data_IF_784926225555
#
_entry.id   IF_784926225555
#
_cell.length_a   1.000
_cell.length_b   1.000
_cell.length_c   1.000
_cell.angle_alpha   90.00
_cell.angle_beta   90.00
_cell.angle_gamma   90.00
#
_symmetry.space_group_name_H-M   'P 1'
#
loop_
_entity.id
_entity.type
_entity.pdbx_description
1 polymer ?
#
# COMPACT_ATOMS: atom_id res chain seq x y z
N UNK A 1 8.67 -6.05 -11.56
CA UNK A 1 8.23 -6.85 -10.06
C UNK A 1 8.86 -7.00 -9.14
N UNK A 2 9.15 -6.96 -8.07
CA UNK A 2 10.05 -7.35 -7.46
C UNK A 2 9.26 -8.34 -5.87
N UNK A 3 10.11 -9.81 -5.94
CA UNK A 3 9.42 -10.58 -4.61
C UNK A 3 9.95 -11.20 -4.06
N UNK A 4 9.95 -10.46 -2.68
CA UNK A 4 11.15 -11.65 -1.58
C UNK A 4 10.95 -13.01 -1.46
N UNK A 5 11.71 -13.58 -1.79
CA UNK A 5 11.94 -15.55 -1.64
C UNK A 5 12.02 -16.22 -0.95
N UNK A 6 13.29 -15.42 -0.24
CA UNK A 6 13.75 -16.03 1.00
C UNK A 6 13.92 -14.82 2.21
N UNK A 7 13.33 -15.51 3.40
CA UNK A 7 13.26 -14.47 4.38
C UNK A 7 14.48 -13.76 4.48
N UNK A 8 14.78 -12.11 5.13
CA UNK A 8 15.80 -11.60 5.18
C UNK A 8 16.29 -11.57 6.95
N UNK A 9 15.28 -11.79 7.40
CA UNK A 9 14.95 -11.85 8.89
C UNK A 9 13.77 -13.01 9.21
N UNK A 10 13.45 -13.27 10.56
CA UNK A 10 12.33 -13.16 11.04
C UNK A 10 11.41 -12.34 11.74
N UNK A 11 9.89 -13.22 11.54
CA UNK A 11 9.04 -12.20 11.89
C UNK A 11 8.52 -10.54 10.65
N UNK A 12 8.18 -10.30 11.32
CA UNK A 12 7.28 -8.69 10.67
C UNK A 12 8.40 -8.32 9.93
N UNK A 13 9.47 -7.79 10.53
CA UNK A 13 10.81 -7.17 9.75
C UNK A 13 11.02 -7.29 8.65
N UNK A 14 10.95 -8.53 7.73
CA UNK A 14 11.17 -8.81 6.50
C UNK A 14 10.80 -8.29 5.31
N UNK A 15 9.43 -8.02 5.82
CA UNK A 15 8.62 -6.68 4.64
C UNK A 15 9.29 -5.21 4.42
N UNK A 16 9.88 -4.93 5.75
CA UNK A 16 10.51 -3.48 5.88
C UNK A 16 11.95 -3.47 5.39
N UNK A 17 12.35 -4.86 5.94
CA UNK A 17 13.82 -4.34 5.44
C UNK A 17 14.32 -4.94 3.49
N UNK A 18 13.18 -5.21 3.61
CA UNK A 18 13.17 -6.03 1.80
C UNK A 18 13.05 -4.64 1.34
N UNK A 19 11.62 -3.86 2.01
CA UNK A 19 11.39 -2.31 1.37
C UNK A 19 12.75 -1.55 1.17
N UNK A 20 13.21 -1.02 2.62
CA UNK A 20 14.74 -0.45 2.55
C UNK A 20 15.57 -0.90 1.10
N UNK A 21 15.79 -2.32 1.39
CA UNK A 21 16.93 -2.26 0.09
C UNK A 21 16.32 -2.50 -1.09
N UNK A 22 14.96 -2.44 -1.82
CA UNK A 22 14.52 -1.45 -2.74
C UNK A 22 15.05 -0.11 -3.18
N UNK A 23 14.80 0.32 -1.95
CA UNK A 23 14.79 1.86 -1.99
C UNK A 23 16.12 2.20 -2.28
N UNK A 24 17.47 1.93 -1.25
CA UNK A 24 18.77 1.70 -1.05
C UNK A 24 19.37 1.33 -2.91
N UNK A 25 18.63 0.48 -3.46
CA UNK A 25 18.71 -0.05 -5.04
C UNK A 25 18.32 1.42 -5.46
N UNK A 26 17.55 1.79 -5.79
CA UNK A 26 17.09 2.71 -6.61
C UNK A 26 17.51 4.21 -6.17
N UNK A 27 18.02 4.68 -5.16
CA UNK A 27 18.74 5.88 -4.42
C UNK A 27 20.11 5.51 -5.00
N UNK A 28 20.80 4.28 -5.76
CA UNK A 28 22.25 4.02 -5.92
C UNK A 28 21.62 5.13 -7.78
N UNK A 29 20.81 4.43 -8.00
CA UNK A 29 20.41 5.27 -9.97
C UNK A 29 20.58 6.62 -9.90
N UNK A 30 21.36 6.79 -11.14
CA UNK A 30 21.25 8.46 -11.46
C UNK A 30 19.36 8.54 -11.31
N UNK A 31 19.04 10.15 -11.11
CA UNK A 31 17.47 10.19 -11.01
C UNK A 31 16.77 10.07 -12.15
N UNK A 32 17.47 10.18 -13.41
CA UNK A 32 16.35 9.62 -14.68
C UNK A 32 16.38 8.49 -15.50
N UNK A 33 16.65 7.75 -13.92
CA UNK A 33 16.64 5.81 -14.46
C UNK A 33 16.25 5.23 -13.14
N UNK A 34 15.74 5.95 -11.80
CA UNK A 34 14.82 4.98 -11.03
C UNK A 34 13.62 5.82 -10.88
N UNK A 35 12.81 4.82 -10.14
CA UNK A 35 11.30 4.76 -9.98
C UNK A 35 11.36 5.81 -9.01
N UNK A 36 9.94 6.74 -9.06
CA UNK A 36 9.83 7.54 -8.24
C UNK A 36 8.71 7.19 -6.84
N UNK A 37 7.89 6.02 -7.10
CA UNK A 37 7.32 5.49 -6.01
C UNK A 37 7.30 3.61 -7.02
N UNK A 38 7.03 3.30 -5.21
CA UNK A 38 6.80 1.31 -5.02
C UNK A 38 6.09 1.54 -4.50
N UNK A 39 4.89 0.79 -4.95
CA UNK A 39 3.45 0.45 -4.45
C UNK A 39 3.89 -1.54 -3.43
N UNK A 40 3.94 -1.26 -2.55
CA UNK A 40 4.09 -2.54 -1.73
C UNK A 40 2.88 -3.22 -1.13
N UNK A 41 2.72 -5.01 -1.74
CA UNK A 41 1.47 -5.37 -1.67
C UNK A 41 1.63 -7.12 -0.92
N UNK A 42 0.85 -6.70 0.06
CA UNK A 42 0.35 -8.28 0.74
C UNK A 42 0.36 -9.77 0.28
N UNK A 43 1.45 -10.82 -0.13
CA UNK A 43 1.05 -12.12 -0.94
C UNK A 43 -0.63 -12.28 -0.82
N UNK A 44 -1.56 -11.78 -0.12
CA UNK A 44 -3.12 -12.10 0.43
C UNK A 44 -3.73 -10.86 -0.18
N UNK A 45 -2.89 -10.23 -1.81
CA UNK A 45 -3.72 -9.94 -2.49
C UNK A 45 -3.34 -10.07 -4.02
N UNK A 46 -4.51 -9.91 -5.00
CA UNK A 46 -4.96 -10.22 -6.63
C UNK A 46 -5.21 -8.88 -7.09
N UNK A 47 -4.30 -8.60 -8.06
CA UNK A 47 -4.42 -7.37 -8.70
C UNK A 47 -6.00 -8.31 -9.88
N UNK A 48 -6.78 -7.53 -9.85
CA UNK A 48 -8.28 -7.48 -10.67
C UNK A 48 -8.13 -6.66 -11.41
N UNK A 49 -7.53 -5.59 -11.84
CA UNK A 49 -7.60 -4.80 -13.17
C UNK A 49 -6.54 -3.77 -13.57
N UNK A 50 -5.64 -4.54 -14.68
CA UNK A 50 -4.46 -4.04 -14.38
C UNK A 50 -4.71 -2.51 -15.34
N UNK A 51 -5.64 -2.22 -15.63
CA UNK A 51 -5.24 -0.87 -16.61
C UNK A 51 -5.92 0.47 -16.02
N UNK A 52 -5.69 -0.04 -14.75
CA UNK A 52 -5.92 1.49 -13.89
C UNK A 52 -4.64 1.96 -13.78
N UNK A 53 -4.28 3.29 -13.74
CA UNK A 53 -2.49 3.15 -13.62
C UNK A 53 -2.24 3.50 -12.26
N UNK A 54 -1.17 3.07 -11.75
CA UNK A 54 -1.46 3.22 -10.25
C UNK A 54 -0.91 4.88 -9.57
N UNK A 55 -0.63 5.89 -10.85
CA UNK A 55 -0.27 6.99 -11.17
C UNK A 55 -1.43 7.83 -10.62
N UNK A 56 -2.92 7.62 -10.92
CA UNK A 56 -3.71 8.44 -9.95
C UNK A 56 -4.02 8.05 -8.80
N UNK A 57 -3.29 7.31 -7.70
CA UNK A 57 -3.23 7.38 -6.67
C UNK A 57 -1.95 7.62 -6.24
N UNK A 58 -1.28 8.53 -6.71
CA UNK A 58 -0.29 9.32 -6.49
C UNK A 58 0.04 10.67 -6.52
N UNK A 59 0.28 11.22 -5.40
CA UNK A 59 0.32 12.90 -5.39
C UNK A 59 0.77 13.60 -6.81
N UNK A 60 0.05 14.78 -7.18
CA UNK A 60 0.35 15.62 -7.96
C UNK A 60 1.67 15.84 -8.52
N UNK A 61 2.14 16.05 -9.17
CA UNK A 61 3.60 16.38 -9.31
C UNK A 61 3.98 18.21 -9.31
N UNK A 62 2.39 18.83 -8.94
CA UNK A 62 2.18 20.09 -8.65
C UNK A 62 2.99 20.25 -7.18
N UNK A 63 3.26 21.75 -7.20
CA UNK A 63 3.57 22.41 -5.45
C UNK A 63 2.93 21.49 -4.51
N UNK A 64 3.39 21.53 -3.24
CA UNK A 64 1.83 21.44 -1.86
C UNK A 64 2.72 20.29 -1.33
N UNK A 65 3.25 18.78 -2.32
CA UNK A 65 3.43 17.24 -1.83
C UNK A 65 4.23 16.96 -2.03
N UNK A 66 5.29 17.25 -1.93
CA UNK A 66 6.98 17.21 -2.20
C UNK A 66 7.35 16.30 -0.47
N UNK A 67 6.39 16.80 0.29
CA UNK A 67 6.86 16.54 2.19
C UNK A 67 5.91 14.55 2.16
N UNK A 68 5.71 14.76 1.02
CA UNK A 68 4.44 13.57 1.44
C UNK A 68 6.07 11.87 0.66
N UNK A 69 5.59 10.82 1.45
CA UNK A 69 6.76 9.67 0.73
C UNK A 69 6.23 8.47 1.50
N UNK A 70 4.86 8.65 1.88
CA UNK A 70 3.83 7.50 2.06
C UNK A 70 2.31 7.86 1.49
N UNK A 71 1.89 7.31 1.10
CA UNK A 71 0.20 7.29 0.68
C UNK A 71 -0.07 5.81 0.98
N UNK A 72 -0.95 5.93 1.64
CA UNK A 72 -1.63 4.53 2.71
C UNK A 72 -2.98 4.59 2.89
N UNK A 73 -3.39 3.81 3.62
CA UNK A 73 -5.06 3.98 3.95
C UNK A 73 -5.58 3.08 5.39
N UNK A 74 -5.88 3.55 5.99
CA UNK A 74 -6.56 3.26 7.62
C UNK A 74 -7.56 2.58 7.68
N UNK A 75 -7.86 1.20 7.35
CA UNK A 75 -9.06 0.26 7.07
C UNK A 75 -9.97 0.26 8.40
N UNK A 76 -9.25 0.78 9.36
CA UNK A 76 -9.90 0.48 11.00
C UNK A 76 -10.19 1.94 11.87
N UNK A 77 -9.83 2.92 10.81
CA UNK A 77 -9.59 4.57 10.97
C UNK A 77 -8.37 4.67 11.85
N UNK A 78 -8.08 3.59 12.38
CA UNK A 78 -6.65 4.18 13.59
C UNK A 78 -5.10 3.45 13.20
N UNK A 79 -5.15 2.49 11.77
CA UNK A 79 -3.61 2.28 12.46
C UNK A 79 -3.82 2.09 10.52
N UNK A 80 -2.06 2.76 10.06
CA UNK A 80 -2.00 2.52 8.63
C UNK A 80 -2.18 0.73 8.16
N UNK A 81 -2.56 0.63 7.43
CA UNK A 81 -2.29 -0.76 6.39
C UNK A 81 -1.14 -0.87 6.26
N UNK A 82 -0.30 -2.13 6.49
CA UNK A 82 0.91 -2.27 5.65
C UNK A 82 0.30 -3.75 4.62
N UNK A 83 -0.75 -3.95 3.76
CA UNK A 83 -1.16 -4.75 3.17
C UNK A 83 -0.72 -4.13 1.83
N UNK A 84 -1.73 -2.82 1.64
CA UNK A 84 -1.24 -1.92 0.50
C UNK A 84 -0.77 -1.12 0.98
N UNK A 85 0.08 -0.29 0.50
CA UNK A 85 0.43 1.08 -0.10
C UNK A 85 1.72 1.63 -0.94
N UNK A 86 1.62 2.86 -1.32
CA UNK A 86 2.74 3.60 -1.60
C UNK A 86 4.00 4.14 -1.18
N UNK A 87 5.05 3.69 -0.93
CA UNK A 87 6.29 4.63 -0.28
C UNK A 87 7.28 5.08 -1.54
N UNK A 88 7.58 6.40 -1.27
CA UNK A 88 8.60 6.93 -2.14
C UNK A 88 9.67 6.35 -2.13
N UNK A 89 10.27 6.46 -3.20
CA UNK A 89 12.09 6.68 -3.13
C UNK A 89 12.73 7.63 -2.72
N UNK A 90 13.17 8.10 -1.70
CA UNK A 90 13.48 8.72 -0.90
C UNK A 90 14.59 8.05 0.66
N UNK A 91 15.33 9.08 0.71
CA UNK A 91 15.75 9.15 2.22
C UNK A 91 15.03 9.48 3.63
N UNK A 92 13.88 9.98 3.43
CA UNK A 92 12.84 9.78 4.27
C UNK A 92 11.80 8.61 4.26
N UNK A 93 11.55 7.67 3.69
CA UNK A 93 11.04 6.61 3.65
C UNK A 93 11.88 5.65 4.07
N UNK A 94 13.28 5.58 3.80
CA UNK A 94 14.29 4.60 4.63
C UNK A 94 14.15 4.77 6.01
N UNK A 95 13.96 6.88 6.47
CA UNK A 95 14.01 6.60 7.92
C UNK A 95 13.01 6.60 8.52
N UNK A 96 12.19 6.18 8.11
CA UNK A 96 10.54 5.90 8.23
C UNK A 96 10.49 3.84 8.58
N UNK A 97 10.97 3.59 7.65
CA UNK A 97 10.92 1.90 7.66
C UNK A 97 11.59 1.65 8.81
N UNK A 98 13.20 2.36 8.77
CA UNK A 98 14.42 1.64 9.43
C UNK A 98 13.41 2.09 11.42
N UNK A 99 12.96 3.55 11.39
CA UNK A 99 12.12 3.50 12.79
C UNK A 99 10.84 2.24 13.12
N UNK A 100 10.61 2.07 11.61
CA UNK A 100 9.55 0.91 11.86
C UNK A 100 9.88 -0.33 12.42
N UNK A 101 11.08 -1.23 11.82
CA UNK A 101 11.74 -1.71 12.32
C UNK A 101 12.16 -1.84 13.64
N UNK A 102 12.76 -1.00 14.52
CA UNK A 102 13.21 -1.14 15.92
C UNK A 102 12.10 -0.77 16.70
N UNK A 103 11.09 0.10 16.11
CA UNK A 103 9.97 0.29 17.23
C UNK A 103 9.87 -0.65 17.92
N UNK A 104 9.37 -1.98 17.89
CA UNK A 104 8.87 -2.92 19.25
C UNK A 104 10.01 -2.71 20.59
N UNK A 105 11.32 -2.53 19.60
CA UNK A 105 12.47 -2.54 20.62
C UNK A 105 12.83 -1.31 21.60
N UNK A 106 12.13 -0.25 20.77
CA UNK A 106 12.13 1.40 21.50
C UNK A 106 10.93 1.09 22.21
N UNK A 107 9.70 0.35 22.39
CA UNK A 107 8.63 0.43 23.13
C UNK A 107 8.70 -0.88 23.41
N UNK A 108 9.10 -1.50 24.70
CA UNK A 108 8.81 -2.66 24.49
C UNK A 108 7.50 -2.77 25.57
N UNK A 109 6.95 -1.85 25.93
CA UNK A 109 5.68 -1.32 26.73
C UNK A 109 4.52 -1.89 26.18
N UNK A 110 4.63 -1.22 24.60
CA UNK A 110 3.82 -0.88 23.57
C UNK A 110 2.65 -2.39 23.60
N UNK A 111 1.63 -2.23 23.42
CA UNK A 111 0.42 -2.95 22.84
C UNK A 111 1.23 -3.14 21.29
N UNK A 112 1.82 -4.54 20.89
CA UNK A 112 1.72 -5.14 19.22
C UNK A 112 1.18 -5.90 18.92
N UNK A 113 -0.12 -6.26 19.90
CA UNK A 113 -0.91 -7.26 19.01
C UNK A 113 -1.58 -7.73 17.77
N UNK A 114 -1.51 -7.98 16.97
CA UNK A 114 -2.28 -7.99 15.64
C UNK A 114 -1.30 -8.23 14.68
N UNK A 115 -1.51 -7.31 13.73
CA UNK A 115 -0.07 -7.04 12.75
C UNK A 115 0.64 -5.73 12.91
N UNK A 116 1.86 -6.82 13.68
CA UNK A 116 3.08 -5.60 14.26
C UNK A 116 3.93 -4.78 13.04
N UNK A 117 3.63 -5.22 11.84
CA UNK A 117 4.13 -4.20 10.95
C UNK A 117 3.40 -3.49 10.28
N UNK A 118 1.90 -3.27 10.57
CA UNK A 118 1.14 -2.20 10.51
C UNK A 118 1.35 -1.45 11.78
N UNK A 119 1.52 -1.66 13.13
CA UNK A 119 1.48 -1.32 13.99
C UNK A 119 3.17 -0.52 14.13
N UNK A 120 3.84 -1.14 13.43
CA UNK A 120 5.71 -0.84 13.47
C UNK A 120 5.60 0.66 12.92
N UNK A 121 4.95 0.27 11.21
CA UNK A 121 4.49 1.75 10.89
C UNK A 121 4.03 2.89 11.18
N UNK A 122 2.84 2.40 11.76
CA UNK A 122 1.48 3.58 12.29
C UNK A 122 2.98 4.11 13.74
N UNK A 123 3.18 3.62 14.27
CA UNK A 123 4.38 4.11 15.19
C UNK A 123 5.20 5.31 14.72
N UNK A 124 6.49 4.78 13.21
CA UNK A 124 7.01 5.27 12.51
C UNK A 124 6.50 7.21 12.02
N UNK A 125 5.41 6.76 11.80
CA UNK A 125 4.44 7.46 11.08
C UNK A 125 4.01 8.41 12.33
N UNK A 126 3.50 8.37 13.44
CA UNK A 126 3.35 8.93 14.55
C UNK A 126 4.69 10.05 15.28
N UNK A 127 5.73 9.87 14.58
CA UNK A 127 6.75 10.38 14.98
C UNK A 127 6.74 11.78 14.62
N UNK A 128 6.81 13.08 15.63
CA UNK A 128 6.82 14.49 15.06
C UNK A 128 7.39 15.10 13.80
N UNK A 129 8.67 14.23 13.02
CA UNK A 129 9.48 14.37 12.05
C UNK A 129 9.43 13.83 10.76
N UNK A 130 8.08 12.64 10.83
CA UNK A 130 6.91 12.17 10.00
C UNK A 130 5.76 12.64 9.51
N UNK A 131 5.06 13.58 10.95
CA UNK A 131 4.10 13.14 11.13
C UNK A 131 3.30 13.90 9.39
N UNK A 132 3.89 14.54 9.09
CA UNK A 132 3.29 15.31 7.70
C UNK A 132 4.14 14.72 6.18
N UNK A 133 4.66 13.19 6.82
CA UNK A 133 5.01 12.65 5.58
C UNK A 133 3.90 11.55 5.03
N UNK A 134 2.92 11.63 5.68
CA UNK A 134 1.93 10.66 5.15
C UNK A 134 0.61 11.05 4.47
N UNK A 135 -0.22 10.27 3.60
CA UNK A 135 -1.65 11.32 3.40
C UNK A 135 -2.13 9.63 3.61
N UNK A 136 -2.93 9.56 4.11
CA UNK A 136 -4.44 8.38 4.13
C UNK A 136 -5.44 8.69 2.76
N UNK A 137 -5.58 8.06 2.19
CA UNK A 137 -6.97 7.67 1.13
C UNK A 137 -7.97 6.56 1.48
N UNK A 138 -8.67 6.60 0.92
CA UNK A 138 -10.23 5.80 1.18
C UNK A 138 -9.78 4.17 1.15
N UNK A 139 -10.32 3.69 2.44
CA UNK A 139 -9.62 2.04 1.71
C UNK A 139 -10.54 1.41 0.75
N UNK A 140 -11.38 1.76 0.11
CA UNK A 140 -11.90 1.23 -1.08
C UNK A 140 -10.98 1.04 -2.30
N UNK A 141 -10.31 2.37 -2.19
CA UNK A 141 -9.93 2.90 -3.42
C UNK A 141 -8.40 1.01 -3.39
N UNK A 142 -7.94 0.62 -2.96
CA UNK A 142 -7.08 -0.25 -2.58
C UNK A 142 -6.69 -1.48 -1.68
N UNK A 143 -7.76 -1.27 -0.35
CA UNK A 143 -7.04 -2.04 0.85
C UNK A 143 -8.48 -2.40 1.59
N UNK A 144 -9.47 -2.74 0.94
CA UNK A 144 -11.25 -3.08 1.81
C UNK A 144 -10.93 -4.58 1.24
N UNK A 145 -10.96 -5.16 2.39
CA UNK A 145 -11.12 -6.68 2.36
C UNK A 145 -12.33 -7.19 1.92
N UNK A 146 -12.23 -8.30 0.66
CA UNK A 146 -13.20 -9.13 0.67
C UNK A 146 -14.34 -9.69 1.51
N UNK A 147 -15.66 -8.81 1.76
CA UNK A 147 -16.51 -9.05 2.62
C UNK A 147 -16.81 -10.11 2.79
N UNK A 148 -16.97 -11.04 1.67
CA UNK A 148 -17.32 -12.91 1.62
C UNK A 148 -17.18 -13.17 0.36
N UNK A 149 -16.79 -14.63 -0.11
CA UNK A 149 -16.41 -15.13 -1.37
C UNK A 149 -17.26 -15.47 -2.39
N UNK A 150 -18.51 -14.38 -2.14
CA UNK A 150 -19.13 -13.89 -3.27
C UNK A 150 -18.61 -12.43 -3.66
N UNK A 151 -18.07 -11.56 -3.08
CA UNK A 151 -17.50 -10.36 -3.83
C UNK A 151 -16.44 -10.69 -4.64
N UNK A 152 -16.84 -10.53 -6.01
CA UNK A 152 -15.82 -10.44 -6.95
C UNK A 152 -15.01 -9.08 -7.32
N UNK A 153 -14.95 -8.19 -6.12
CA UNK A 153 -14.27 -7.05 -6.44
C UNK A 153 -14.48 -6.39 -7.91
N UNK A 154 -15.18 -6.29 -8.35
CA UNK A 154 -15.46 -6.06 -9.81
C UNK A 154 -14.95 -4.30 -10.14
N UNK A 155 -14.35 -3.94 -10.74
CA UNK A 155 -14.39 -2.37 -10.92
C UNK A 155 -12.59 -2.37 -10.22
N UNK A 156 -12.65 -2.74 -8.88
CA UNK A 156 -11.21 -2.33 -7.93
C UNK A 156 -10.18 -2.99 -8.69
N UNK A 157 -9.41 -1.91 -8.21
CA UNK A 157 -7.89 -2.54 -8.47
C UNK A 157 -7.38 -3.66 -8.16
N UNK A 158 -7.85 -4.07 -6.40
CA UNK A 158 -7.09 -5.29 -5.58
C UNK A 158 -7.91 -5.71 -5.28
N UNK A 159 -8.04 -6.99 -4.77
CA UNK A 159 -8.79 -7.58 -4.18
C UNK A 159 -8.15 -8.24 -2.92
N UNK A 160 -8.42 -8.11 -1.69
CA UNK A 160 -7.52 -8.14 -0.34
C UNK A 160 -8.06 -9.34 0.18
N UNK A 161 -7.24 -10.36 0.17
CA UNK A 161 -7.98 -11.51 1.46
C UNK A 161 -7.44 -11.31 3.02
N UNK A 162 -8.69 -10.77 3.50
CA UNK A 162 -7.96 -10.81 5.11
C UNK A 162 -7.98 -12.18 6.12
N UNK A 163 -6.71 -11.76 7.07
CA UNK A 163 -6.16 -13.15 7.60
C UNK A 163 -7.56 -13.86 8.68
N UNK A 164 -8.27 -13.41 8.77
CA UNK A 164 -9.87 -14.02 9.27
C UNK A 164 -10.05 -15.08 8.60
N UNK A 165 -9.89 -14.97 7.18
CA UNK A 165 -10.28 -16.41 6.44
C UNK A 165 -9.49 -17.50 6.74
N UNK A 166 -8.48 -17.18 7.40
CA UNK A 166 -7.15 -18.36 7.81
C UNK A 166 -6.91 -19.31 6.72
N UNK A 167 -6.70 -20.87 6.98
CA UNK A 167 -6.34 -22.00 5.97
C UNK A 167 -7.48 -21.86 4.63
N UNK A 168 -8.51 -21.21 5.11
CA UNK A 168 -9.68 -20.90 3.22
C UNK A 168 -9.20 -19.64 3.00
N UNK A 169 -8.60 -19.09 3.20
CA UNK A 169 -7.72 -17.81 2.19
C UNK A 169 -7.23 -18.41 1.38
N UNK A 170 -6.48 -19.53 1.01
CA UNK A 170 -5.62 -19.66 -0.16
C UNK A 170 -6.76 -20.32 -1.54
N UNK A 171 -7.91 -21.14 -0.40
CA UNK A 171 -8.97 -21.93 -1.81
C UNK A 171 -9.62 -20.51 -2.20
N UNK A 172 -9.86 -19.24 -1.42
CA UNK A 172 -10.35 -18.73 -2.24
C UNK A 172 -10.15 -17.14 -3.07
N UNK A 173 -8.73 -17.49 -2.97
CA UNK A 173 -7.99 -17.03 -3.83
C UNK A 173 -7.35 -17.87 -5.41
N UNK A 174 -7.80 -19.27 -4.94
CA UNK A 174 -7.16 -19.98 -6.28
C UNK A 174 -8.43 -19.75 -7.29
N UNK A 175 -10.00 -19.77 -6.29
CA UNK A 175 -10.62 -19.54 -6.80
C UNK A 175 -11.15 -18.97 -7.79
N UNK A 176 -10.60 -17.59 -6.95
CA UNK A 176 -10.72 -16.30 -8.03
C UNK A 176 -9.61 -15.90 -8.95
N UNK A 177 -8.59 -16.29 -8.54
CA UNK A 177 -7.50 -16.53 -10.06
C UNK A 177 -8.18 -17.41 -11.56
N UNK A 178 -9.09 -19.05 -11.17
CA UNK A 178 -9.86 -19.24 -11.97
C UNK A 178 -10.65 -18.53 -12.74
N UNK A 179 -11.51 -17.63 -12.21
CA UNK A 179 -12.80 -16.69 -12.81
C UNK A 179 -12.25 -15.15 -13.39
N UNK A 180 -10.99 -14.77 -12.99
CA UNK A 180 -10.19 -13.44 -13.20
C UNK A 180 -10.08 -13.71 -14.80
N UNK A 181 -9.99 -14.43 -15.80
CA UNK A 181 -9.51 -13.83 -16.99
C UNK A 181 -10.96 -13.72 -17.48
N UNK A 182 -12.10 -14.48 -17.55
CA UNK A 182 -13.34 -14.26 -17.48
C UNK A 182 -14.00 -12.15 -17.29
N UNK A 183 -13.77 -11.89 -16.39
CA UNK A 183 -13.50 -10.44 -15.76
C UNK A 183 -12.76 -9.72 -16.08
N UNK A 184 -11.01 -10.02 -16.37
CA UNK A 184 -10.34 -9.05 -17.38
C UNK A 184 -11.11 -9.23 -18.57
N UNK A 185 -11.37 -9.54 -19.47
CA UNK A 185 -11.94 -9.57 -20.34
C UNK A 185 -13.22 -8.59 -20.30
N UNK A 186 -13.91 -8.31 -19.45
CA UNK A 186 -14.98 -7.69 -19.23
C UNK A 186 -14.33 -6.32 -18.88
N UNK A 187 -13.77 -6.05 -17.76
CA UNK A 187 -13.34 -5.02 -17.59
C UNK A 187 -12.54 -3.79 -18.71
N UNK A 188 -11.52 -5.06 -19.44
CA UNK A 188 -10.95 -4.11 -21.08
C UNK A 188 -11.50 -3.62 -21.85
N UNK A 189 -13.26 -3.83 -21.87
CA UNK A 189 -14.36 -3.69 -22.60
C UNK A 189 -15.39 -2.62 -22.27
N UNK A 190 -14.60 -2.20 -21.09
CA UNK A 190 -16.19 -1.01 -20.37
C UNK A 190 -15.06 0.30 -20.50
N UNK A 191 -15.40 1.69 -21.04
CA UNK A 191 -14.71 2.43 -20.60
C UNK A 191 -15.22 3.68 -19.35
N UNK A 192 -16.10 2.96 -18.85
CA UNK A 192 -16.49 3.32 -17.27
C UNK A 192 -15.70 2.37 -16.20
N UNK A 193 -15.15 1.10 -16.46
CA UNK A 193 -15.02 0.22 -15.47
C UNK A 193 -14.12 0.84 -14.58
N UNK A 194 -13.88 1.78 -14.15
CA UNK A 194 -13.04 2.59 -12.95
C UNK A 194 -13.26 3.74 -12.32
N UNK A 195 -14.28 3.78 -11.29
CA UNK A 195 -14.56 5.40 -10.87
C UNK A 195 -13.12 6.02 -10.13
N UNK A 196 -12.12 5.62 -10.35
CA UNK A 196 -10.90 6.11 -9.91
C UNK A 196 -10.09 7.05 -10.42
N UNK A 197 -10.28 7.55 -11.36
CA UNK A 197 -9.88 8.67 -12.37
C UNK A 197 -10.02 10.18 -11.81
N UNK A 198 -11.36 10.36 -11.35
CA UNK A 198 -12.21 11.30 -11.06
C UNK A 198 -11.86 11.43 -9.59
N UNK A 199 -12.18 10.52 -8.89
CA UNK A 199 -12.28 10.64 -7.08
C UNK A 199 -10.83 10.74 -7.30
N UNK A 200 -10.00 10.28 -7.60
CA UNK A 200 -8.29 10.51 -6.79
C UNK A 200 -8.11 11.84 -7.44
N UNK A 201 -8.30 12.26 -8.26
CA UNK A 201 -7.89 13.69 -8.88
C UNK A 201 -8.76 15.23 -7.73
N UNK A 202 -10.11 14.78 -7.49
CA UNK A 202 -11.00 15.56 -6.62
C UNK A 202 -10.20 15.23 -5.54
N UNK A 203 -10.01 14.07 -4.65
CA UNK A 203 -9.29 14.16 -3.22
C UNK A 203 -7.97 14.69 -3.07
N UNK A 204 -7.07 14.63 -4.57
CA UNK A 204 -5.46 15.78 -4.21
C UNK A 204 -5.99 17.30 -4.15
N UNK A 205 -7.27 17.79 -5.32
CA UNK A 205 -7.59 18.90 -4.86
C UNK A 205 -7.91 19.60 -3.50
N UNK A 206 -8.68 18.88 -3.23
CA UNK A 206 -9.09 18.79 -1.74
C UNK A 206 -8.32 18.97 -0.73
N UNK A 207 -7.24 18.27 -0.90
CA UNK A 207 -5.52 18.15 -0.02
C UNK A 207 -5.22 19.17 -0.17
N UNK A 208 -5.48 19.92 -1.77
CA UNK A 208 -4.15 20.78 -2.01
C UNK A 208 -4.45 21.79 -1.12
N UNK A 209 -5.99 22.32 -0.99
CA UNK A 209 -6.87 23.66 -0.40
C UNK A 209 -6.57 23.40 1.51
N UNK A 210 -7.18 22.15 1.62
CA UNK A 210 -6.71 22.02 2.94
C UNK A 210 -5.66 22.58 3.75
N UNK A 211 -4.34 22.52 2.32
CA UNK A 211 -2.69 22.72 2.77
C UNK A 211 -2.41 23.99 2.47
N UNK A 212 -3.24 24.84 2.04
CA UNK A 212 -2.89 26.40 1.53
C UNK A 212 -3.51 27.21 2.58
#
# INVERSE_FOLDING_TARGET
MHVLRVPIAKGFTNRLLWLQQLIIEELQKPESGRVDWIMSLDPSTILLNPNIPLHDFLPPKARGFDSIDIVATKPDGVTVSSSAFFIRVSSVSLAILAKAVVAPVLEPDRDWSGDITSQALQYALELREYSESAIFQPTEWYNSPLANGSDTGQGRLLARYPAELQGRRWKHMHDMLEKLPAQRLRAANDKDFSRYGEETRRFWEDLKVQRE
#
